data_IF_584783389819
#
_entry.id   IF_584783389819
#
_cell.length_a   1.000
_cell.length_b   1.000
_cell.length_c   1.000
_cell.angle_alpha   90.00
_cell.angle_beta   90.00
_cell.angle_gamma   90.00
#
_symmetry.space_group_name_H-M   'P 1'
#
loop_
_entity.id
_entity.type
_entity.pdbx_description
1 polymer ?
#
# COMPACT_ATOMS: atom_id res chain seq x y z
N UNK A 1 5.62 -4.63 10.58
CA UNK A 1 5.47 -4.34 8.86
C UNK A 1 6.40 -3.33 8.45
N UNK A 2 6.24 -2.09 8.62
CA UNK A 2 6.90 -1.19 7.98
C UNK A 2 9.03 -1.23 8.83
N UNK A 3 9.87 -0.94 8.29
CA UNK A 3 11.06 -0.36 8.64
C UNK A 3 10.77 1.08 9.47
N UNK A 4 11.71 1.48 10.82
CA UNK A 4 12.00 2.69 10.68
C UNK A 4 12.02 3.81 10.28
N UNK A 5 13.19 3.20 9.21
CA UNK A 5 14.27 4.02 8.23
C UNK A 5 14.26 4.00 6.89
N UNK A 6 13.83 2.52 6.54
CA UNK A 6 14.46 2.44 5.10
C UNK A 6 13.16 1.38 4.14
N UNK A 7 11.79 2.03 5.21
CA UNK A 7 10.16 1.93 4.30
C UNK A 7 9.76 3.27 3.99
N UNK A 8 9.27 2.85 3.02
CA UNK A 8 8.87 3.97 1.90
C UNK A 8 7.55 3.35 1.44
N UNK A 9 6.60 4.83 1.85
CA UNK A 9 5.23 4.69 1.24
C UNK A 9 4.89 5.90 0.38
N UNK A 10 4.36 5.96 -0.61
CA UNK A 10 3.37 7.09 -1.69
C UNK A 10 1.85 6.42 -1.51
N UNK A 11 1.45 7.62 -0.79
CA UNK A 11 -0.39 7.31 -0.98
C UNK A 11 -0.80 8.11 -1.40
N UNK A 12 -1.59 8.51 -2.46
CA UNK A 12 -2.02 9.68 -3.21
C UNK A 12 -1.53 10.66 -3.70
N UNK A 13 0.28 10.05 -3.93
CA UNK A 13 1.41 10.68 -4.47
C UNK A 13 1.82 11.40 -3.04
N UNK A 14 1.89 11.38 -2.14
CA UNK A 14 2.42 11.89 -0.76
C UNK A 14 3.21 10.89 -0.73
N UNK A 15 4.74 11.38 -0.59
CA UNK A 15 5.60 10.21 -0.22
C UNK A 15 5.60 10.52 1.41
N UNK A 16 6.32 9.53 2.00
CA UNK A 16 6.60 9.16 3.40
C UNK A 16 8.04 7.99 3.20
N UNK A 17 8.23 8.00 4.49
CA UNK A 17 10.08 7.41 4.66
C UNK A 17 9.43 7.15 6.49
N UNK A 18 9.94 5.94 6.71
CA UNK A 18 9.59 5.08 7.54
C UNK A 18 8.32 4.83 8.73
N UNK A 19 8.80 3.93 9.74
CA UNK A 19 7.12 3.46 10.31
C UNK A 19 6.22 5.15 11.14
N UNK A 20 7.50 5.73 11.47
CA UNK A 20 6.78 7.03 12.05
C UNK A 20 5.23 7.41 11.09
N UNK A 21 6.46 8.05 10.18
CA UNK A 21 5.35 9.09 9.31
C UNK A 21 4.54 8.24 8.35
N UNK A 22 4.25 7.01 8.30
CA UNK A 22 3.70 6.26 7.39
C UNK A 22 2.79 5.87 8.41
N UNK A 23 2.67 5.63 9.65
CA UNK A 23 1.61 5.43 10.50
C UNK A 23 0.95 6.60 10.83
N UNK A 24 1.48 7.54 10.94
CA UNK A 24 0.86 9.28 11.04
C UNK A 24 0.21 9.36 9.98
N UNK A 25 0.56 8.93 8.65
CA UNK A 25 -0.40 9.28 7.55
C UNK A 25 -1.67 8.31 7.83
N UNK A 26 -1.41 7.36 8.21
CA UNK A 26 -2.46 5.89 7.82
C UNK A 26 -3.48 6.17 9.08
N UNK A 27 -3.09 7.19 10.18
CA UNK A 27 -3.89 6.86 11.60
C UNK A 27 -4.47 8.59 11.02
N UNK A 28 -4.44 8.85 10.20
CA UNK A 28 -4.80 10.64 9.88
C UNK A 28 -6.21 10.60 8.71
N UNK A 29 -6.01 9.32 8.28
CA UNK A 29 -7.56 9.13 7.09
C UNK A 29 -8.45 8.94 7.94
N UNK A 30 -9.63 9.58 8.07
CA UNK A 30 -11.05 10.27 8.57
C UNK A 30 -12.05 8.98 8.46
N UNK A 31 -11.46 8.03 7.50
CA UNK A 31 -12.76 6.98 7.47
C UNK A 31 -13.10 6.20 8.70
N UNK A 32 -14.01 5.51 9.20
CA UNK A 32 -14.80 5.10 10.41
C UNK A 32 -14.40 3.31 10.28
N UNK A 33 -14.86 3.24 8.38
CA UNK A 33 -14.73 1.83 8.29
C UNK A 33 -14.48 1.78 6.96
N UNK A 34 -13.64 0.18 6.34
CA UNK A 34 -12.98 0.54 5.26
C UNK A 34 -12.87 -0.87 4.91
N UNK A 35 -13.83 -0.97 3.85
CA UNK A 35 -13.90 -2.49 2.83
C UNK A 35 -13.29 -2.77 1.92
N UNK A 36 -12.31 -3.46 1.95
CA UNK A 36 -11.29 -3.47 0.82
C UNK A 36 -11.63 -5.18 -0.11
N UNK A 37 -12.29 -5.23 -1.18
CA UNK A 37 -12.23 -6.43 -2.09
C UNK A 37 -11.44 -6.75 -2.90
N UNK A 38 -10.15 -7.61 -2.86
CA UNK A 38 -9.50 -7.86 -3.65
C UNK A 38 -9.55 -8.91 -4.89
N UNK A 39 -9.15 -8.01 -6.05
CA UNK A 39 -9.30 -8.49 -7.95
C UNK A 39 -8.34 -9.67 -8.20
N UNK A 40 -7.41 -9.02 -8.13
CA UNK A 40 -6.23 -9.49 -8.73
C UNK A 40 -5.34 -9.04 -7.57
N UNK A 41 -4.04 -10.41 -7.34
CA UNK A 41 -2.50 -10.20 -7.09
C UNK A 41 -1.84 -10.70 -7.84
N UNK A 42 -0.88 -9.81 -8.67
CA UNK A 42 0.35 -10.40 -8.92
C UNK A 42 1.35 -10.61 -8.41
N UNK A 43 2.39 -11.40 -8.32
CA UNK A 43 3.75 -10.92 -7.61
C UNK A 43 4.61 -11.47 -8.51
N UNK A 44 6.50 -10.68 -8.44
CA UNK A 44 7.53 -11.27 -8.79
C UNK A 44 8.61 -11.52 -7.67
N UNK A 45 9.30 -12.54 -8.24
CA UNK A 45 10.64 -12.63 -7.32
C UNK A 45 12.03 -11.15 -7.62
N UNK A 46 12.34 -10.78 -6.98
CA UNK A 46 13.32 -9.67 -7.50
C UNK A 46 14.94 -10.01 -7.10
N UNK A 47 16.03 -9.99 -8.28
CA UNK A 47 17.26 -9.62 -7.98
C UNK A 47 17.94 -10.47 -6.74
N UNK A 48 17.58 -9.37 -5.83
CA UNK A 48 17.85 -9.18 -4.31
C UNK A 48 17.70 -10.14 -3.32
N UNK A 49 16.63 -11.36 -3.89
CA UNK A 49 15.70 -11.56 -3.07
C UNK A 49 14.46 -11.44 -2.49
N UNK A 50 14.23 -10.28 -2.52
CA UNK A 50 12.96 -9.25 -2.45
C UNK A 50 11.67 -9.77 -3.21
N UNK A 51 10.52 -9.56 -3.10
CA UNK A 51 8.97 -9.91 -3.61
C UNK A 51 8.18 -8.52 -3.99
N UNK A 52 8.32 -8.42 -5.40
CA UNK A 52 7.12 -6.94 -6.01
C UNK A 52 5.96 -8.25 -6.14
N UNK A 53 5.22 -7.22 -5.34
CA UNK A 53 3.31 -7.65 -5.22
C UNK A 53 2.60 -6.49 -5.91
N UNK A 54 1.85 -6.61 -6.72
CA UNK A 54 0.79 -5.64 -6.92
C UNK A 54 -0.68 -6.13 -6.83
N UNK A 55 -1.40 -5.10 -6.32
CA UNK A 55 -2.68 -5.64 -5.93
C UNK A 55 -3.68 -4.81 -6.48
N UNK A 56 -4.50 -5.20 -7.54
CA UNK A 56 -5.65 -4.63 -7.67
C UNK A 56 -7.03 -5.17 -6.99
N UNK A 57 -8.13 -3.93 -6.51
CA UNK A 57 -9.12 -4.18 -5.94
C UNK A 57 -9.73 -2.60 -6.04
N UNK A 58 -11.19 -3.41 -5.07
CA UNK A 58 -11.70 -2.52 -4.80
C UNK A 58 -11.85 -1.92 -3.22
N UNK A 59 -12.03 -0.20 -3.31
CA UNK A 59 -11.96 -0.23 -1.92
C UNK A 59 -13.41 0.88 -1.54
N UNK A 60 -14.17 0.59 -0.54
CA UNK A 60 -15.10 1.53 0.38
C UNK A 60 -14.51 1.72 1.26
N UNK A 61 -14.70 3.38 1.67
CA UNK A 61 -15.18 3.66 2.85
C UNK A 61 -16.03 4.36 3.03
N UNK A 62 -16.51 3.69 4.12
CA UNK A 62 -17.67 4.46 5.27
C UNK A 62 -18.90 3.83 4.05
N UNK A 63 -20.06 4.81 4.07
CA UNK A 63 -21.01 5.03 2.72
C UNK A 63 -20.36 4.84 1.73
N UNK A 64 -19.36 5.56 0.93
CA UNK A 64 -19.05 5.70 -0.09
C UNK A 64 -19.11 4.75 -1.45
N UNK A 65 -19.32 5.16 -1.94
CA UNK A 65 -18.83 3.97 -3.47
C UNK A 65 -17.94 3.42 -3.51
N UNK A 66 -17.71 2.08 -4.09
CA UNK A 66 -16.80 1.58 -3.93
C UNK A 66 -15.87 1.81 -5.29
N UNK A 67 -14.50 2.17 -5.28
CA UNK A 67 -13.54 2.65 -6.05
C UNK A 67 -12.66 2.01 -6.13
N UNK A 68 -11.92 1.59 -7.70
CA UNK A 68 -11.30 0.65 -7.59
C UNK A 68 -9.55 1.78 -7.15
N UNK A 69 -9.21 0.71 -6.51
CA UNK A 69 -7.68 1.02 -6.38
C UNK A 69 -6.39 0.09 -6.67
N UNK A 70 -5.30 0.72 -6.86
CA UNK A 70 -3.89 -0.24 -7.15
C UNK A 70 -3.47 -0.06 -5.80
N UNK A 71 -2.50 -1.29 -5.37
CA UNK A 71 -1.78 -1.13 -4.25
C UNK A 71 -0.40 -2.17 -4.83
N UNK A 72 0.83 -1.48 -5.14
CA UNK A 72 2.26 -2.10 -4.86
C UNK A 72 2.97 -2.04 -3.98
N UNK A 73 3.90 -3.54 -3.60
CA UNK A 73 4.15 -3.75 -2.39
C UNK A 73 5.76 -4.41 -2.97
N UNK A 74 6.88 -3.98 -2.30
CA UNK A 74 7.54 -4.34 -2.09
C UNK A 74 8.12 -4.70 -1.17
N UNK A 75 8.30 -6.63 -0.88
CA UNK A 75 9.05 -7.20 0.41
C UNK A 75 10.27 -7.11 0.60
N UNK A 76 10.97 -7.26 1.41
CA UNK A 76 12.24 -7.63 1.36
C UNK A 76 12.51 -8.12 2.60
N UNK A 77 13.57 -9.21 2.77
CA UNK A 77 13.77 -10.42 3.96
C UNK A 77 14.47 -9.65 5.18
N UNK A 78 14.02 -9.75 6.41
CA UNK A 78 15.43 -9.39 7.29
C UNK A 78 15.05 -11.25 7.96
N UNK A 79 16.17 -11.71 8.66
CA UNK A 79 16.38 -13.03 8.82
C UNK A 79 15.47 -13.86 8.04
N UNK A 80 14.27 -14.47 9.15
CA UNK A 80 13.27 -15.78 8.24
C UNK A 80 12.34 -14.76 8.23
N UNK A 81 11.98 -13.85 8.30
CA UNK A 81 10.73 -12.65 8.14
C UNK A 81 10.88 -11.75 6.71
N UNK A 82 9.64 -11.11 6.55
CA UNK A 82 9.52 -9.96 5.61
C UNK A 82 9.14 -8.84 6.18
N UNK A 83 9.59 -7.63 5.48
CA UNK A 83 9.40 -6.43 6.07
C UNK A 83 8.70 -5.72 4.93
N UNK A 84 7.56 -4.52 4.51
CA UNK A 84 7.73 -3.94 3.25
C UNK A 84 8.30 -2.71 3.37
N UNK A 85 9.12 -2.77 2.34
CA UNK A 85 10.20 -2.01 1.93
C UNK A 85 9.51 -0.43 1.23
N UNK A 86 8.56 -1.36 0.20
CA UNK A 86 7.98 0.24 -0.25
C UNK A 86 6.45 -0.27 -0.66
N UNK A 87 5.54 0.77 -0.33
CA UNK A 87 4.21 0.85 -0.29
C UNK A 87 3.46 1.60 -1.53
N UNK A 88 3.15 1.84 -2.19
CA UNK A 88 2.57 2.53 -3.51
C UNK A 88 0.99 2.39 -3.22
N UNK A 89 -0.04 3.03 -3.04
CA UNK A 89 -1.18 3.19 -2.70
C UNK A 89 -1.93 4.17 -3.56
N UNK A 90 -2.86 4.14 -4.77
CA UNK A 90 -3.67 5.42 -5.41
C UNK A 90 -5.23 4.24 -5.66
N UNK A 91 -5.66 5.24 -5.42
CA UNK A 91 -7.32 4.66 -5.99
C UNK A 91 -7.48 5.37 -7.95
N UNK A 92 -8.39 4.52 -8.46
CA UNK A 92 -8.71 4.59 -9.63
C UNK A 92 -9.71 5.59 -10.16
N UNK A 93 -9.43 6.76 -9.40
CA UNK A 93 -10.61 7.55 -9.65
C UNK A 93 -9.83 9.06 -10.59
N UNK A 94 -8.37 9.48 -11.21
CA UNK A 94 -8.17 9.74 -11.59
C UNK A 94 -8.52 10.47 -12.85
N UNK A 95 -9.03 9.61 -13.66
CA UNK A 95 -9.85 9.56 -14.77
C UNK A 95 -11.30 10.16 -15.14
N UNK A 96 -11.54 10.99 -13.95
CA UNK A 96 -13.57 11.10 -14.70
C UNK A 96 -13.33 12.69 -14.76
N UNK A 97 -13.06 12.51 -16.29
CA UNK A 97 -13.40 13.56 -17.17
C UNK A 97 -14.64 13.71 -18.02
#
# INVERSE_FOLDING_TARGET
MYNPETSFMTFEGVQLQGTIKIMEKLNSLTFQKINRVVTSVDSQPMFDGGILINVLGRLQCDEDPPHPFNQVFVLKSVGSTFYCAHDIFRLGIHDTM
#
